data_IF_133776518670
#
_entry.id   IF_133776518670
#
_cell.length_a   1.000
_cell.length_b   1.000
_cell.length_c   1.000
_cell.angle_alpha   90.00
_cell.angle_beta   90.00
_cell.angle_gamma   90.00
#
_symmetry.space_group_name_H-M   'P 1'
#
loop_
_entity.id
_entity.type
_entity.pdbx_description
1 polymer ?
#
# COMPACT_ATOMS: atom_id res chain seq x y z
N UNK A 1 15.04 30.04 -11.75
CA UNK A 1 14.76 29.49 -11.79
C UNK A 1 13.23 30.14 -12.32
N UNK A 2 12.55 30.54 -13.01
CA UNK A 2 10.97 30.85 -13.59
C UNK A 2 9.83 29.89 -13.42
N UNK A 3 8.88 30.47 -12.68
CA UNK A 3 7.00 29.48 -13.12
C UNK A 3 6.86 29.45 -14.27
N UNK A 4 6.50 28.44 -14.88
CA UNK A 4 6.33 28.18 -16.18
C UNK A 4 4.77 28.00 -16.64
N UNK A 5 4.39 28.02 -17.17
CA UNK A 5 2.35 28.62 -17.72
C UNK A 5 1.84 26.99 -17.25
N UNK A 6 2.51 25.81 -17.34
CA UNK A 6 1.89 24.44 -16.54
C UNK A 6 1.75 24.73 -15.40
N UNK A 7 2.69 25.15 -15.31
CA UNK A 7 3.03 25.45 -13.44
C UNK A 7 1.15 26.37 -13.07
N UNK A 8 1.35 27.19 -13.44
CA UNK A 8 0.43 28.17 -13.35
C UNK A 8 -0.94 27.48 -13.75
N UNK A 9 -1.36 26.28 -14.62
CA UNK A 9 -2.25 25.85 -15.11
C UNK A 9 -2.72 24.80 -13.64
N UNK A 10 -1.63 24.24 -13.67
CA UNK A 10 -1.69 22.84 -12.51
C UNK A 10 -2.23 23.87 -11.39
N UNK A 11 -1.59 24.89 -10.60
CA UNK A 11 -2.11 25.38 -9.71
C UNK A 11 -3.41 25.67 -9.64
N UNK A 12 -4.25 26.59 -10.72
CA UNK A 12 -5.80 26.18 -10.90
C UNK A 12 -6.52 25.75 -11.05
N UNK A 13 -6.06 24.36 -11.65
CA UNK A 13 -7.04 23.13 -11.60
C UNK A 13 -6.64 22.49 -10.21
N UNK A 14 -5.73 22.35 -9.76
CA UNK A 14 -5.29 21.93 -7.70
C UNK A 14 -6.40 23.00 -6.79
N UNK A 15 -6.37 24.51 -6.77
CA UNK A 15 -7.78 25.24 -6.23
C UNK A 15 -9.05 24.61 -6.69
N UNK A 16 -9.29 24.20 -8.09
CA UNK A 16 -10.47 23.73 -8.20
C UNK A 16 -10.76 22.87 -7.43
N UNK A 17 -9.63 21.30 -7.63
CA UNK A 17 -10.07 20.12 -6.92
C UNK A 17 -10.33 20.53 -5.09
N UNK A 18 -9.65 21.48 -4.89
CA UNK A 18 -8.93 21.15 -3.44
C UNK A 18 -10.52 21.63 -2.36
N UNK A 19 -11.49 22.34 -3.67
CA UNK A 19 -12.75 22.67 -2.89
C UNK A 19 -13.95 21.68 -2.83
N UNK A 20 -13.64 20.24 -3.50
CA UNK A 20 -14.25 19.29 -3.76
C UNK A 20 -14.10 18.52 -2.54
N UNK A 21 -12.89 18.53 -1.67
CA UNK A 21 -12.50 17.79 -0.74
C UNK A 21 -11.98 15.85 -1.25
N UNK A 22 -11.33 15.55 -0.02
CA UNK A 22 -10.98 14.13 -0.26
C UNK A 22 -11.85 12.76 0.47
N UNK A 23 -12.51 11.83 -0.94
CA UNK A 23 -12.96 10.53 -0.02
C UNK A 23 -12.34 10.35 1.11
N UNK A 24 -12.78 10.26 2.13
CA UNK A 24 -11.92 9.23 2.90
C UNK A 24 -12.36 7.58 3.60
N UNK A 25 -10.82 6.82 3.22
CA UNK A 25 -11.30 5.27 3.03
C UNK A 25 -11.50 5.08 4.73
N UNK A 26 -12.34 4.19 4.73
CA UNK A 26 -13.07 3.97 6.03
C UNK A 26 -12.09 2.56 5.88
N UNK A 27 -11.96 1.98 7.66
CA UNK A 27 -11.53 0.76 8.13
C UNK A 27 -12.34 -0.60 7.40
N UNK A 28 -13.66 -0.31 7.48
CA UNK A 28 -14.47 -1.32 6.56
C UNK A 28 -14.40 -1.64 5.12
N UNK A 29 -13.84 -0.45 4.43
CA UNK A 29 -13.83 -0.78 2.91
C UNK A 29 -12.33 -1.11 2.93
N UNK A 30 -11.04 -1.00 3.70
CA UNK A 30 -10.25 -1.62 3.80
C UNK A 30 -10.36 -3.49 4.11
N UNK A 31 -11.58 -3.96 4.89
CA UNK A 31 -11.67 -5.20 5.75
C UNK A 31 -11.31 -6.22 4.38
N UNK A 32 -12.18 -6.26 3.04
CA UNK A 32 -11.89 -7.35 2.36
C UNK A 32 -10.25 -7.32 1.56
N UNK A 33 -9.38 -6.43 1.28
CA UNK A 33 -8.40 -6.31 1.31
C UNK A 33 -7.34 -7.25 1.95
N UNK A 34 -7.54 -6.51 3.43
CA UNK A 34 -6.79 -7.53 4.50
C UNK A 34 -7.14 -8.56 4.60
N UNK A 35 -8.24 -9.22 4.52
CA UNK A 35 -8.80 -10.91 4.46
C UNK A 35 -8.02 -11.24 3.12
N UNK A 36 -8.14 -11.06 1.94
CA UNK A 36 -7.19 -11.35 0.80
C UNK A 36 -5.98 -11.53 0.57
N UNK A 37 -5.51 -10.22 1.42
CA UNK A 37 -3.56 -10.45 1.71
C UNK A 37 -3.80 -11.65 2.60
N UNK A 38 -4.75 -11.74 3.50
CA UNK A 38 -3.99 -12.96 4.48
C UNK A 38 -4.38 -14.12 4.42
N UNK A 39 -5.45 -14.16 3.42
CA UNK A 39 -5.06 -15.47 2.25
C UNK A 39 -4.19 -16.05 1.73
N UNK A 40 -3.16 -15.26 1.58
CA UNK A 40 -1.83 -15.49 0.80
C UNK A 40 -0.91 -16.19 1.98
N UNK A 41 -0.49 -17.40 1.65
CA UNK A 41 0.44 -18.09 2.50
C UNK A 41 1.71 -17.47 2.85
N UNK A 42 1.79 -17.75 4.44
CA UNK A 42 3.32 -16.71 5.15
C UNK A 42 2.88 -15.17 5.09
N UNK A 43 1.36 -14.87 4.99
CA UNK A 43 1.31 -13.32 4.82
C UNK A 43 0.00 -13.20 6.02
N UNK A 44 0.02 -12.30 7.11
CA UNK A 44 -1.12 -11.84 7.66
C UNK A 44 -1.45 -10.39 7.66
N UNK A 45 -2.15 -9.93 7.50
CA UNK A 45 -3.05 -8.60 7.07
C UNK A 45 -3.81 -7.79 8.61
N UNK A 46 -3.84 -6.57 8.58
CA UNK A 46 -5.16 -5.98 9.96
C UNK A 46 -4.80 -4.79 9.46
N UNK A 47 -5.65 -3.92 9.46
CA UNK A 47 -6.07 -2.28 9.77
C UNK A 47 -5.25 -2.17 10.89
N UNK A 48 -4.88 -0.99 10.80
CA UNK A 48 -3.99 0.24 11.69
C UNK A 48 -4.90 1.60 11.32
N UNK A 49 -5.10 2.10 12.69
CA UNK A 49 -5.19 3.29 12.13
C UNK A 49 -4.37 4.72 12.74
N UNK A 50 -3.74 5.30 12.09
CA UNK A 50 -2.66 6.23 12.27
C UNK A 50 -2.20 6.69 13.81
N UNK A 51 -0.89 6.26 14.13
CA UNK A 51 -0.85 6.72 15.61
C UNK A 51 -1.20 7.97 16.21
N UNK A 52 -1.38 9.24 15.44
CA UNK A 52 -2.24 10.31 15.90
C UNK A 52 -3.74 10.21 15.81
N UNK A 53 -4.69 9.56 15.80
CA UNK A 53 -5.32 9.17 16.12
C UNK A 53 -6.43 9.81 15.22
N UNK A 54 -5.75 9.58 13.76
CA UNK A 54 -6.49 10.60 12.44
C UNK A 54 -7.33 9.23 11.86
N UNK A 55 -8.23 9.60 11.50
CA UNK A 55 -9.10 8.60 10.23
C UNK A 55 -8.51 8.60 9.41
N UNK A 56 -6.98 8.03 9.75
CA UNK A 56 -6.35 7.54 8.17
C UNK A 56 -6.18 6.22 8.54
N UNK A 57 -6.50 5.17 8.01
CA UNK A 57 -6.44 4.05 7.87
C UNK A 57 -5.09 3.42 6.96
N UNK A 58 -4.71 2.12 7.50
CA UNK A 58 -4.04 1.50 6.73
C UNK A 58 -3.52 -0.09 6.75
N UNK A 59 -3.34 -0.90 6.08
CA UNK A 59 -3.49 -1.92 5.95
C UNK A 59 -1.75 -2.59 5.82
N UNK A 60 -2.05 -2.82 7.51
CA UNK A 60 -0.47 -3.74 8.02
C UNK A 60 -0.60 -5.16 7.55
N UNK A 61 1.07 -5.46 6.96
CA UNK A 61 1.22 -6.95 6.38
C UNK A 61 2.30 -7.16 6.89
N UNK A 62 2.11 -8.36 8.17
CA UNK A 62 3.19 -9.22 8.29
C UNK A 62 3.51 -10.21 7.49
N UNK A 63 4.77 -10.45 7.36
CA UNK A 63 5.07 -11.37 6.55
C UNK A 63 5.83 -12.53 7.73
N UNK A 64 5.50 -13.72 7.63
CA UNK A 64 6.43 -14.62 7.95
C UNK A 64 6.80 -15.83 7.09
N UNK A 65 8.16 -15.09 7.81
CA UNK A 65 9.52 -15.89 6.98
C UNK A 65 9.65 -17.40 6.92
N UNK A 66 9.68 -17.58 8.31
CA UNK A 66 9.39 -19.18 7.79
C UNK A 66 8.39 -20.11 7.10
N UNK A 67 7.32 -19.50 7.13
CA UNK A 67 5.98 -20.09 6.23
C UNK A 67 6.42 -19.58 4.76
N UNK A 68 6.79 -18.40 4.66
CA UNK A 68 6.91 -17.75 3.52
C UNK A 68 8.60 -18.23 2.66
N UNK A 69 9.27 -18.15 3.52
CA UNK A 69 10.38 -18.67 2.43
C UNK A 69 11.39 -17.16 2.59
N UNK A 70 10.46 -16.01 2.69
CA UNK A 70 10.94 -15.11 2.80
C UNK A 70 10.89 -13.67 3.69
N UNK A 71 11.20 -12.65 3.81
CA UNK A 71 11.37 -11.92 5.05
C UNK A 71 10.69 -10.51 4.29
N UNK A 72 10.16 -9.62 5.16
CA UNK A 72 9.74 -8.44 4.32
C UNK A 72 10.50 -7.54 3.76
N UNK A 73 11.84 -7.55 3.96
CA UNK A 73 12.82 -6.82 3.10
C UNK A 73 13.03 -7.34 2.01
N UNK A 74 12.81 -8.96 1.22
CA UNK A 74 12.80 -9.33 0.32
C UNK A 74 11.81 -9.20 -0.31
N UNK A 75 10.41 -9.60 0.23
CA UNK A 75 9.06 -9.17 -0.44
C UNK A 75 9.20 -7.44 -0.72
N UNK A 76 9.26 -6.43 0.05
CA UNK A 76 9.40 -5.08 -0.42
C UNK A 76 10.25 -4.96 -1.45
N UNK A 77 11.25 -5.48 -1.47
CA UNK A 77 12.97 -5.46 -3.04
C UNK A 77 11.81 -5.59 -4.31
N UNK A 78 11.00 -6.70 -3.79
CA UNK A 78 10.42 -7.48 -5.02
C UNK A 78 8.91 -6.73 -5.57
N UNK A 79 8.54 -6.11 -4.78
CA UNK A 79 7.25 -4.99 -4.82
C UNK A 79 7.98 -3.90 -5.42
N UNK A 80 8.96 -3.76 -4.94
CA UNK A 80 9.62 -2.43 -5.97
C UNK A 80 10.53 -2.76 -7.38
N UNK A 81 11.03 -4.04 -7.28
CA UNK A 81 11.59 -4.67 -8.52
C UNK A 81 10.59 -4.86 -9.74
N UNK A 82 9.22 -5.28 -9.28
CA UNK A 82 8.79 -5.66 -10.02
C UNK A 82 8.52 -4.95 -11.21
N UNK A 83 7.41 -5.27 -12.63
CA UNK A 83 7.03 -4.33 -13.09
C UNK A 83 6.51 -3.24 -13.28
N UNK A 84 5.38 -3.17 -12.12
CA UNK A 84 4.71 -2.08 -11.31
C UNK A 84 5.93 -1.99 -10.10
N UNK A 85 6.38 -1.17 -9.99
CA UNK A 85 6.79 -0.56 -8.61
C UNK A 85 5.53 0.12 -7.83
N UNK A 86 5.79 -1.27 -6.33
CA UNK A 86 4.90 -0.72 -5.29
C UNK A 86 5.74 -0.78 -4.64
N UNK A 87 5.32 0.60 -4.09
CA UNK A 87 6.77 1.27 -2.99
C UNK A 87 5.37 1.36 -1.80
N UNK A 88 6.03 0.59 -0.82
CA UNK A 88 5.30 0.55 0.89
C UNK A 88 5.62 1.22 2.17
N UNK A 89 5.41 0.89 2.82
CA UNK A 89 5.58 2.01 4.02
C UNK A 89 6.35 1.16 4.67
N UNK A 90 7.85 1.99 5.23
CA UNK A 90 9.16 0.32 5.53
C UNK A 90 8.81 0.84 7.06
N UNK A 91 8.33 1.77 8.25
CA UNK A 91 8.54 2.15 9.35
C UNK A 91 9.43 0.93 9.83
N UNK A 92 8.34 -0.35 10.24
CA UNK A 92 8.52 -1.17 10.76
C UNK A 92 9.06 -2.87 9.76
N UNK A 93 9.63 -2.25 8.71
CA UNK A 93 10.08 -3.39 7.70
C UNK A 93 11.12 -4.56 8.88
N UNK A 94 12.23 -3.85 9.25
CA UNK A 94 13.11 -4.31 10.38
C UNK A 94 12.48 -5.37 11.09
N UNK A 95 10.66 -5.13 11.42
CA UNK A 95 10.01 -6.08 12.57
C UNK A 95 9.28 -7.05 11.60
N UNK A 96 9.77 -7.57 10.38
CA UNK A 96 8.75 -8.22 9.28
C UNK A 96 7.71 -7.63 8.85
N UNK A 97 7.41 -6.44 9.18
CA UNK A 97 6.22 -5.56 8.44
C UNK A 97 6.21 -4.26 7.50
N UNK A 98 5.21 -4.67 6.91
CA UNK A 98 5.12 -3.12 5.75
C UNK A 98 3.57 -2.58 5.19
N UNK A 99 3.66 -1.63 5.54
CA UNK A 99 1.86 -1.17 5.57
C UNK A 99 1.95 -0.44 3.64
N UNK A 100 0.35 -0.67 4.05
CA UNK A 100 -0.14 -0.17 2.50
C UNK A 100 -1.02 1.54 2.70
N UNK A 101 -0.97 2.34 2.51
CA UNK A 101 -1.73 3.99 3.15
C UNK A 101 -2.87 3.55 1.47
N UNK A 102 -3.86 3.61 1.86
CA UNK A 102 -5.11 3.57 0.71
C UNK A 102 -5.33 5.05 -0.08
N UNK A 103 -4.56 6.20 0.68
CA UNK A 103 -5.02 7.61 0.31
C UNK A 103 -3.71 7.65 -1.01
N UNK A 104 -3.00 7.11 -1.29
CA UNK A 104 -2.25 6.98 -2.57
C UNK A 104 -2.60 6.09 -3.39
N UNK A 105 -3.42 5.28 -3.30
CA UNK A 105 -3.74 4.30 -4.01
C UNK A 105 -5.24 4.12 -4.64
N UNK A 106 -4.98 4.65 -6.44
CA UNK A 106 -6.35 5.06 -7.21
C UNK A 106 -7.35 3.24 -6.65
N UNK A 107 -8.17 3.34 -7.52
CA UNK A 107 -9.53 2.79 -7.41
C UNK A 107 -8.99 1.62 -8.51
N UNK A 108 -9.25 0.50 -8.09
CA UNK A 108 -8.59 -0.99 -8.55
C UNK A 108 -7.50 -1.21 -8.35
N UNK A 109 -6.26 -0.09 -8.29
CA UNK A 109 -4.93 -0.45 -7.85
C UNK A 109 -4.60 -1.41 -6.58
N UNK A 110 -5.75 -1.43 -5.61
CA UNK A 110 -5.26 -2.29 -4.38
C UNK A 110 -5.49 -3.57 -4.87
N UNK A 111 -6.43 -4.16 -6.29
CA UNK A 111 -6.55 -5.61 -6.85
C UNK A 111 -4.74 -5.96 -7.01
N UNK A 112 -4.48 -5.13 -7.47
CA UNK A 112 -3.09 -5.07 -8.31
C UNK A 112 -1.88 -5.14 -7.55
N UNK A 113 -1.80 -4.63 -5.95
CA UNK A 113 -1.32 -5.25 -4.84
C UNK A 113 -1.30 -6.36 -4.41
N UNK A 114 -2.56 -6.64 -4.09
CA UNK A 114 -2.67 -8.11 -4.29
C UNK A 114 -2.53 -8.90 -4.60
N UNK A 115 -2.73 -9.36 -6.10
CA UNK A 115 -2.21 -10.14 -6.97
C UNK A 115 -0.70 -9.98 -7.03
N UNK A 116 0.08 -8.92 -6.77
CA UNK A 116 1.21 -8.82 -6.61
C UNK A 116 2.07 -10.17 -5.55
N UNK A 117 1.39 -9.21 -4.55
CA UNK A 117 1.52 -10.20 -3.46
C UNK A 117 1.62 -11.60 -3.30
N UNK A 118 0.54 -12.51 -4.21
CA UNK A 118 0.36 -13.43 -4.32
C UNK A 118 1.61 -14.02 -5.10
N UNK A 119 1.78 -13.24 -6.08
CA UNK A 119 2.72 -14.19 -7.64
C UNK A 119 4.24 -14.36 -6.72
N UNK A 120 4.55 -12.99 -5.89
CA UNK A 120 5.84 -13.03 -4.93
C UNK A 120 5.57 -14.27 -4.13
N UNK A 121 4.65 -14.53 -3.55
CA UNK A 121 4.58 -15.76 -2.35
C UNK A 121 4.40 -16.84 -3.06
N UNK A 122 3.88 -17.16 -4.31
CA UNK A 122 4.35 -18.53 -5.14
C UNK A 122 5.27 -18.81 -5.66
N UNK A 123 5.88 -17.54 -6.35
CA UNK A 123 7.32 -18.05 -6.49
C UNK A 123 8.58 -18.30 -5.24
N UNK A 124 8.18 -18.25 -4.34
CA UNK A 124 8.84 -18.23 -2.67
C UNK A 124 8.76 -19.76 -2.51
N UNK A 125 7.53 -20.30 -2.47
CA UNK A 125 7.36 -21.76 -2.89
C UNK A 125 7.92 -22.66 -3.32
N UNK A 126 8.19 -22.32 -4.63
CA UNK A 126 8.89 -23.08 -5.94
C UNK A 126 10.49 -23.17 -5.06
#
# INVERSE_FOLDING_TARGET
MKIGKENMVGLVYALENYHQGKTIVTATQLQPVAEAISAIHGLYADIEQDEAGRAIWRIRVRVNAPELGLNAQDVEAQLRGGEIAIYARKYQLHQGVLSLDPRTVAEGEMALIVARLREIAEHAAD
#
